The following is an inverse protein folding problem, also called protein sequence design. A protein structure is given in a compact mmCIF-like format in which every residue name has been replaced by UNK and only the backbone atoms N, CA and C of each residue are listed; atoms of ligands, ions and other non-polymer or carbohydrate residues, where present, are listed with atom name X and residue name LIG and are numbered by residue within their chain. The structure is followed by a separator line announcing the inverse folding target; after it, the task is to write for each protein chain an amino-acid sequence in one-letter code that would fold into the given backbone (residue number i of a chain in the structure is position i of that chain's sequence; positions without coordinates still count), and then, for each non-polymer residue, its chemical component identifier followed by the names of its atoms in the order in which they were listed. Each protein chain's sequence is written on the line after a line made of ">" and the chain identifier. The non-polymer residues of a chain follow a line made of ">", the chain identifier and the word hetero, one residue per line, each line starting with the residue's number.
data_IF_399849531521
#
_entry.id   IF_399849531521
#
_cell.length_a   1.000
_cell.length_b   1.000
_cell.length_c   1.000
_cell.angle_alpha   90.00
_cell.angle_beta   90.00
_cell.angle_gamma   90.00
#
_symmetry.space_group_name_H-M   'P 1'
#
loop_
_entity.id
_entity.type
_entity.pdbx_description
1 polymer ?
#
# COMPACT_ATOMS: atom_id res chain seq x y z
N UNK A 1 -24.76 -11.64 5.64
CA UNK A 1 -24.05 -12.38 5.15
C UNK A 1 -23.34 -11.43 3.97
N UNK A 2 -22.25 -11.51 4.06
CA UNK A 2 -21.33 -10.39 3.13
C UNK A 2 -20.83 -11.41 1.86
N UNK A 3 -20.34 -10.93 0.67
CA UNK A 3 -19.94 -11.25 -0.26
C UNK A 3 -19.19 -10.42 -1.05
N UNK A 4 -17.90 -11.56 -1.31
CA UNK A 4 -17.03 -10.87 -1.75
C UNK A 4 -16.49 -11.12 -3.40
N UNK A 5 -16.04 -10.47 -3.99
CA UNK A 5 -16.18 -10.46 -5.21
C UNK A 5 -14.35 -11.06 -5.58
N UNK A 6 -13.64 -11.28 -4.76
CA UNK A 6 -12.68 -11.95 -4.81
C UNK A 6 -12.18 -13.11 -3.36
N UNK A 7 -11.38 -13.93 -3.37
CA UNK A 7 -11.08 -14.91 -2.17
C UNK A 7 -12.20 -15.71 -1.83
N UNK A 8 -12.21 -15.37 -0.02
CA UNK A 8 -13.34 -16.26 0.44
C UNK A 8 -14.56 -15.99 0.27
N UNK A 9 -15.35 -15.03 -0.64
CA UNK A 9 -16.21 -15.46 -1.54
C UNK A 9 -17.31 -14.65 -0.62
N UNK A 10 -17.74 -15.65 0.27
CA UNK A 10 -18.91 -15.59 1.64
C UNK A 10 -19.00 -15.56 2.73
N UNK A 11 -18.92 -14.67 3.50
CA UNK A 11 -18.67 -14.38 4.95
C UNK A 11 -20.51 -14.31 5.71
N UNK A 12 -20.33 -15.42 6.56
CA UNK A 12 -21.81 -15.77 7.43
C UNK A 12 -22.12 -15.47 8.93
N UNK A 13 -22.67 -14.91 9.05
CA UNK A 13 -22.82 -14.34 11.14
C UNK A 13 -22.71 -15.45 11.70
N UNK A 14 -21.89 -15.77 13.40
CA UNK A 14 -21.77 -13.89 13.46
C UNK A 14 -20.54 -13.79 12.40
N UNK A 15 -20.30 -12.39 11.89
CA UNK A 15 -18.84 -12.08 11.18
C UNK A 15 -17.90 -12.09 12.40
N UNK A 16 -16.55 -12.43 12.42
CA UNK A 16 -14.96 -12.35 13.24
C UNK A 16 -14.85 -10.72 13.83
N UNK A 17 -15.11 -10.67 14.82
CA UNK A 17 -15.42 -9.25 15.49
C UNK A 17 -14.22 -8.29 14.86
N UNK A 18 -13.29 -9.08 14.74
CA UNK A 18 -11.76 -7.75 13.73
C UNK A 18 -11.41 -7.99 12.16
N UNK A 19 -12.76 -8.34 11.75
CA UNK A 19 -12.56 -8.30 10.25
C UNK A 19 -12.08 -7.32 9.69
N UNK A 20 -12.89 -5.77 9.94
CA UNK A 20 -12.78 -4.80 9.52
C UNK A 20 -11.15 -3.89 10.14
N UNK A 21 -10.77 -4.18 11.47
CA UNK A 21 -10.08 -3.96 11.86
C UNK A 21 -8.85 -4.31 11.26
N UNK A 22 -8.52 -5.42 10.61
CA UNK A 22 -7.62 -6.40 9.78
C UNK A 22 -7.91 -5.64 8.31
N UNK A 23 -9.05 -5.47 8.02
CA UNK A 23 -8.67 -4.37 6.67
C UNK A 23 -7.78 -3.08 7.05
N UNK A 24 -8.62 -2.65 7.79
CA UNK A 24 -7.85 -0.93 7.90
C UNK A 24 -5.96 -1.42 8.58
N UNK A 25 -5.63 -2.37 8.76
CA UNK A 25 -4.82 -2.54 9.42
C UNK A 25 -3.52 -3.24 8.15
N UNK A 26 -4.17 -3.38 6.96
CA UNK A 26 -2.92 -3.72 6.01
C UNK A 26 -3.28 -2.72 4.95
N UNK A 27 -3.66 -1.58 5.24
CA UNK A 27 -3.80 0.00 4.94
C UNK A 27 -2.66 0.79 5.52
N UNK A 28 -3.07 0.52 6.94
CA UNK A 28 -2.10 1.56 8.32
C UNK A 28 -0.58 0.77 7.85
N UNK A 29 -0.31 -0.34 7.93
CA UNK A 29 1.40 -1.38 7.48
C UNK A 29 1.89 -0.97 6.66
N UNK A 30 0.93 -0.80 5.16
CA UNK A 30 1.92 -0.43 4.02
C UNK A 30 1.84 0.83 4.35
N UNK A 31 1.33 2.17 5.07
CA UNK A 31 1.73 3.55 5.51
C UNK A 31 2.87 3.50 6.16
N UNK A 32 3.16 2.65 7.01
CA UNK A 32 4.09 2.52 8.15
C UNK A 32 5.19 2.28 7.23
N UNK A 33 5.17 1.22 6.46
CA UNK A 33 6.62 0.65 5.51
C UNK A 33 6.73 1.89 5.07
N UNK A 34 6.07 2.58 4.24
CA UNK A 34 6.21 3.62 3.17
C UNK A 34 6.77 4.69 3.76
N UNK A 35 6.68 5.26 4.84
CA UNK A 35 6.96 5.87 5.96
C UNK A 35 8.47 5.74 5.94
N UNK A 36 8.58 4.51 6.70
CA UNK A 36 9.86 3.73 6.72
C UNK A 36 11.18 3.73 5.64
N UNK A 37 10.58 3.68 4.40
CA UNK A 37 11.08 3.80 3.06
C UNK A 37 11.43 4.72 2.91
N UNK A 38 10.74 5.96 2.99
CA UNK A 38 10.58 7.51 2.90
C UNK A 38 11.69 8.35 3.56
N UNK A 39 12.13 8.16 4.98
CA UNK A 39 13.33 8.18 5.38
C UNK A 39 14.06 8.52 4.21
N UNK A 40 15.08 8.00 3.35
CA UNK A 40 15.39 8.76 2.28
C UNK A 40 14.59 9.25 1.12
N UNK A 41 15.25 9.91 -0.19
CA UNK A 41 14.17 10.64 -0.91
C UNK A 41 14.12 9.74 -2.27
N UNK A 42 13.39 9.13 -2.25
CA UNK A 42 12.55 8.03 -3.46
C UNK A 42 11.91 8.48 -4.11
N UNK A 43 11.94 7.97 -5.65
CA UNK A 43 10.64 8.26 -6.95
C UNK A 43 9.96 6.69 -6.89
N UNK A 44 9.28 7.06 -7.46
CA UNK A 44 7.73 5.44 -7.56
C UNK A 44 8.47 4.39 -8.03
N UNK A 45 9.65 4.81 -8.70
CA UNK A 45 9.93 3.47 -9.32
C UNK A 45 10.96 2.63 -7.90
N UNK A 46 11.63 3.25 -7.59
CA UNK A 46 12.59 3.49 -6.36
C UNK A 46 11.80 2.93 -5.12
N UNK A 47 10.26 3.03 -5.12
CA UNK A 47 9.52 2.80 -3.82
C UNK A 47 8.35 1.04 -4.26
N UNK A 48 8.07 1.69 -5.68
CA UNK A 48 7.87 -0.47 -6.17
C UNK A 48 8.60 -1.47 -5.83
N UNK A 49 9.80 -1.06 -6.19
CA UNK A 49 11.45 -2.30 -5.85
C UNK A 49 11.03 -2.56 -4.02
N UNK A 50 10.73 -2.00 -3.07
CA UNK A 50 10.49 -2.15 -2.34
C UNK A 50 9.63 -3.39 -1.92
N UNK A 51 8.48 -3.73 -2.52
CA UNK A 51 7.70 -4.52 -3.26
C UNK A 51 6.63 -4.83 -1.40
N UNK A 52 6.21 -3.62 -1.10
CA UNK A 52 5.30 -3.34 -0.20
C UNK A 52 4.34 -3.27 0.22
N UNK A 53 3.41 -3.75 -0.99
CA UNK A 53 2.09 -4.24 -1.59
C UNK A 53 2.25 -6.17 -1.24
N UNK A 54 2.56 -6.64 -2.20
CA UNK A 54 2.93 -8.54 -2.04
C UNK A 54 3.90 -9.34 -1.55
N UNK A 55 5.06 -7.88 -0.87
CA UNK A 55 6.12 -8.81 -0.07
C UNK A 55 7.20 -8.85 -0.52
N UNK A 56 7.55 -9.44 -2.04
CA UNK A 56 8.24 -10.00 -2.84
C UNK A 56 7.79 -10.05 -4.19
N UNK A 57 9.33 -9.91 -5.66
CA UNK A 57 8.54 -10.23 -6.39
C UNK A 57 7.81 -11.18 -6.47
N UNK A 58 6.67 -11.01 -8.02
CA UNK A 58 5.92 -12.28 -8.66
C UNK A 58 5.96 -11.83 -10.10
N UNK A 59 5.72 -13.60 -10.91
CA UNK A 59 5.31 -13.24 -12.34
C UNK A 59 3.84 -13.14 -12.73
N UNK A 60 3.75 -12.41 -13.62
CA UNK A 60 4.55 -11.42 -14.41
C UNK A 60 5.01 -10.74 -14.15
N UNK A 61 5.93 -10.06 -13.57
CA UNK A 61 6.80 -9.20 -13.01
C UNK A 61 6.23 -7.61 -13.50
N UNK A 62 6.00 -7.14 -14.62
CA UNK A 62 6.04 -6.15 -15.03
C UNK A 62 4.24 -5.93 -14.72
N UNK A 63 2.82 -6.40 -14.40
CA UNK A 63 2.04 -6.35 -13.75
C UNK A 63 2.05 -6.55 -11.95
N UNK A 64 2.88 -6.99 -11.24
CA UNK A 64 2.97 -6.51 -10.26
C UNK A 64 3.30 -5.36 -9.95
N UNK A 65 4.55 -5.16 -10.59
CA UNK A 65 5.46 -3.73 -10.47
C UNK A 65 4.20 -2.91 -10.66
N UNK A 66 3.44 -3.30 -11.82
CA UNK A 66 2.46 -1.65 -11.67
C UNK A 66 1.13 -1.90 -10.71
N UNK A 67 0.92 -2.74 -10.39
CA UNK A 67 0.12 -2.71 -8.59
C UNK A 67 0.67 -2.18 -8.22
N UNK A 68 2.26 -2.89 -7.62
CA UNK A 68 3.04 -1.92 -6.54
C UNK A 68 2.81 -0.16 -6.89
N UNK A 69 3.27 0.48 -7.70
CA UNK A 69 3.21 1.50 -8.16
C UNK A 69 1.82 2.12 -8.14
N UNK A 70 0.79 1.73 -8.48
CA UNK A 70 -0.56 2.12 -8.16
C UNK A 70 -1.00 2.26 -6.90
N UNK A 71 -0.88 1.52 -5.92
CA UNK A 71 -1.55 1.45 -4.83
C UNK A 71 -0.25 2.25 -4.09
N UNK A 72 1.01 1.90 -3.79
CA UNK A 72 1.93 2.93 -3.22
C UNK A 72 1.48 4.34 -3.50
N UNK A 73 1.50 4.87 -4.97
CA UNK A 73 0.87 5.84 -5.41
C UNK A 73 -0.21 6.81 -4.63
N UNK A 74 -1.16 5.94 -4.59
CA UNK A 74 -1.90 6.28 -3.73
C UNK A 74 -1.50 6.62 -2.00
N UNK A 75 -1.23 5.80 -1.57
CA UNK A 75 -0.60 6.23 -0.10
C UNK A 75 0.31 7.52 -0.12
N UNK A 76 1.23 7.25 -0.82
CA UNK A 76 2.42 8.63 -1.63
C UNK A 76 1.73 10.00 -1.43
N UNK A 77 0.18 9.74 -1.84
CA UNK A 77 0.06 11.19 -2.87
C UNK A 77 -1.08 11.45 -1.58
N UNK A 78 -1.70 10.68 -0.68
CA UNK A 78 -1.87 10.83 0.70
C UNK A 78 -1.42 11.82 1.53
N UNK A 79 -0.11 11.18 2.14
CA UNK A 79 0.76 11.49 2.55
C UNK A 79 1.33 13.28 2.38
N UNK A 80 1.05 13.51 0.92
CA UNK A 80 1.52 14.61 0.45
C UNK A 80 1.05 15.83 0.70
N UNK A 81 -0.75 15.43 0.81
CA UNK A 81 -1.64 15.92 0.52
C UNK A 81 -1.51 16.67 2.29
N UNK A 82 -1.50 15.43 3.13
CA UNK A 82 -1.15 15.70 4.50
C UNK A 82 -0.10 16.34 5.50
N UNK A 83 0.61 17.09 4.45
CA UNK A 83 2.52 17.17 4.60
C UNK A 83 3.08 16.52 5.37
N UNK A 84 2.73 15.19 5.15
CA UNK A 84 3.83 14.50 6.30
C UNK A 84 5.26 13.77 4.93
N UNK A 85 4.57 13.83 3.58
CA UNK A 85 6.37 13.62 2.70
C UNK A 85 5.67 14.79 2.05
N UNK A 86 7.08 15.50 1.66
CA UNK A 86 7.57 15.98 0.34
C UNK A 86 7.63 15.53 -0.74
N UNK A 87 7.28 16.42 -2.37
CA UNK A 87 7.98 15.97 -3.59
C UNK A 87 8.50 17.42 -3.87
N UNK A 88 9.65 16.60 -4.29
CA UNK A 88 10.41 17.30 -4.96
C UNK A 88 10.98 16.72 -6.51
N UNK A 89 10.59 17.64 -6.98
CA UNK A 89 10.50 16.78 -8.67
C UNK A 89 9.76 15.43 -8.67
N UNK A 90 10.42 14.20 -8.95
CA UNK A 90 9.89 13.31 -8.84
C UNK A 90 10.41 12.13 -8.14
N UNK A 91 10.84 13.17 -6.91
CA UNK A 91 11.50 12.37 -5.22
C UNK A 91 10.39 12.58 -4.36
N UNK A 92 10.33 11.70 -3.39
CA UNK A 92 9.33 11.70 -2.15
C UNK A 92 10.59 11.48 -1.37
N UNK A 93 9.83 12.31 0.20
CA UNK A 93 10.78 12.14 0.91
C UNK A 93 10.34 12.64 1.89
N UNK A 94 10.25 11.72 3.13
CA UNK A 94 9.74 11.96 4.48
C UNK A 94 10.24 13.94 5.01
N UNK A 95 8.83 15.00 5.27
CA UNK A 95 8.87 16.14 5.64
C UNK A 95 9.11 16.46 7.35
#
# INVERSE_FOLDING_TARGET
>A
MLVTGHEKGIFEAPFPEDLWQKYEDVIRIREERLIEALKVPRSLEEIAECWIVYGRPREPKEFFVFGEKAIMGKHVERLVRTAAVAKTGNRYVLA
#
